data_IF_403320388658
#
_entry.id   IF_403320388658
#
_cell.length_a   1.000
_cell.length_b   1.000
_cell.length_c   1.000
_cell.angle_alpha   90.00
_cell.angle_beta   90.00
_cell.angle_gamma   90.00
#
_symmetry.space_group_name_H-M   'P 1'
#
loop_
_entity.id
_entity.type
_entity.pdbx_description
1 polymer ?
#
# COMPACT_ATOMS: atom_id res chain seq x y z
N UNK A 1 4.34 0.21 -4.91
CA UNK A 1 3.69 0.68 -3.45
C UNK A 1 3.62 2.30 -3.62
N UNK A 2 4.27 2.98 -4.53
CA UNK A 2 4.18 4.45 -4.93
C UNK A 2 3.22 4.92 -4.76
N UNK A 3 2.00 4.07 -5.33
CA UNK A 3 0.57 4.74 -5.44
C UNK A 3 -0.51 4.73 -4.31
N UNK A 4 -0.29 3.64 -3.17
CA UNK A 4 -0.88 3.87 -1.94
C UNK A 4 -0.42 4.63 -0.56
N UNK A 5 -0.94 4.77 -0.07
CA UNK A 5 -1.28 5.93 1.09
C UNK A 5 -2.19 5.67 1.57
N UNK A 6 -2.14 6.50 3.27
CA UNK A 6 -3.19 6.32 4.57
C UNK A 6 -4.41 6.95 4.20
N UNK A 7 -5.02 7.40 3.22
CA UNK A 7 -6.22 7.52 2.39
C UNK A 7 -7.02 6.01 1.97
N UNK A 8 -6.04 5.19 2.02
CA UNK A 8 -6.49 3.63 0.96
C UNK A 8 -6.57 2.85 1.67
N UNK A 9 -6.96 2.77 3.15
CA UNK A 9 -6.98 1.80 4.26
C UNK A 9 -8.33 1.36 3.88
N UNK A 10 -9.78 1.95 3.54
CA UNK A 10 -10.58 1.19 3.15
C UNK A 10 -10.41 0.06 2.16
N UNK A 11 -9.70 0.56 1.17
CA UNK A 11 -9.49 -0.20 -0.27
C UNK A 11 -8.42 -1.17 -0.54
N UNK A 12 -7.53 -1.23 0.74
CA UNK A 12 -6.56 -2.04 0.63
C UNK A 12 -5.93 -2.62 2.00
N UNK A 13 -6.34 -2.42 3.28
CA UNK A 13 -6.29 -2.68 4.73
C UNK A 13 -5.05 -1.69 5.17
N UNK A 14 -5.19 -1.85 6.61
CA UNK A 14 -4.37 -1.10 7.10
C UNK A 14 -2.36 -1.35 6.90
N UNK A 15 -2.42 -2.80 6.71
CA UNK A 15 -1.02 -3.22 6.36
C UNK A 15 -0.74 -2.43 5.63
N UNK A 16 -1.12 -2.79 3.92
CA UNK A 16 -0.68 -2.33 2.55
C UNK A 16 -1.11 -0.85 2.61
N UNK A 17 -1.79 0.43 3.16
CA UNK A 17 -1.77 1.32 3.75
C UNK A 17 -0.38 2.03 4.13
N UNK A 18 -0.02 1.40 4.93
CA UNK A 18 1.43 1.81 6.05
C UNK A 18 2.55 1.56 5.30
N UNK A 19 2.36 0.19 4.33
CA UNK A 19 3.64 -0.13 3.72
C UNK A 19 3.65 1.08 2.44
N UNK A 20 2.28 1.90 1.58
CA UNK A 20 2.93 2.66 0.91
C UNK A 20 3.06 3.53 1.58
N UNK A 21 3.05 3.67 2.67
CA UNK A 21 3.37 5.34 3.27
C UNK A 21 5.05 5.25 3.69
N UNK A 22 5.51 4.28 4.19
CA UNK A 22 6.68 3.60 4.21
C UNK A 22 7.72 3.66 3.04
N UNK A 23 6.86 3.33 2.09
CA UNK A 23 7.46 3.19 0.55
C UNK A 23 7.76 4.78 -0.01
N UNK A 24 6.75 5.18 0.24
CA UNK A 24 6.67 6.89 -0.43
C UNK A 24 7.80 7.94 -0.02
N UNK A 25 7.65 7.37 1.62
CA UNK A 25 8.42 8.48 2.43
C UNK A 25 9.88 8.26 2.61
N UNK A 26 9.92 6.83 3.23
CA UNK A 26 11.58 6.83 3.84
C UNK A 26 12.69 5.82 2.46
N UNK A 27 11.95 5.50 1.46
CA UNK A 27 12.84 5.60 0.17
C UNK A 27 13.28 6.61 0.24
N UNK A 28 12.81 7.94 0.10
CA UNK A 28 13.51 9.04 -0.66
C UNK A 28 14.58 9.42 1.14
N UNK A 29 14.41 9.26 2.23
CA UNK A 29 15.48 8.99 2.97
C UNK A 29 16.59 7.82 3.01
N UNK A 30 16.55 7.18 2.19
CA UNK A 30 17.78 5.95 1.69
C UNK A 30 17.49 4.69 2.45
N UNK A 31 16.60 4.61 3.09
CA UNK A 31 15.28 3.55 4.23
C UNK A 31 14.98 2.18 2.63
N UNK A 32 15.61 0.91 2.90
CA UNK A 32 15.30 0.25 1.90
C UNK A 32 13.87 0.06 2.32
N UNK A 33 12.76 0.26 1.64
CA UNK A 33 11.31 -0.46 1.77
C UNK A 33 11.42 -1.45 0.54
N UNK A 34 10.72 -2.64 0.64
CA UNK A 34 10.61 -3.49 -0.08
C UNK A 34 9.60 -2.89 -0.97
N UNK A 35 9.40 -2.95 -3.04
CA UNK A 35 8.32 -2.38 -3.67
C UNK A 35 7.75 -3.84 -3.88
N UNK A 36 6.38 -3.60 -4.68
CA UNK A 36 5.07 -4.61 -4.60
C UNK A 36 4.05 -3.97 -5.30
N UNK A 37 2.53 -4.35 -4.95
CA UNK A 37 1.64 -4.12 -5.31
C UNK A 37 0.51 -4.86 -4.19
N UNK A 38 -0.84 -4.28 -3.95
CA UNK A 38 -1.71 -4.66 -3.20
C UNK A 38 -2.81 -4.74 -3.76
N UNK A 39 -3.51 -5.96 -3.55
CA UNK A 39 -4.93 -6.26 -4.01
C UNK A 39 -5.73 -5.56 -3.69
N UNK A 40 -6.66 -4.86 -3.92
CA UNK A 40 -8.22 -4.26 -3.39
C UNK A 40 -9.02 -4.84 -2.97
N UNK A 41 -10.08 -4.35 -1.48
CA UNK A 41 -11.01 -4.96 -0.99
C UNK A 41 -12.07 -5.37 -2.42
N UNK A 42 -12.41 -4.47 -3.18
CA UNK A 42 -13.60 -4.21 -4.03
C UNK A 42 -12.80 -5.30 -5.45
N UNK A 43 -11.67 -6.21 -5.43
CA UNK A 43 -10.89 -7.22 -6.23
C UNK A 43 -11.29 -8.13 -5.49
N UNK A 44 -11.36 -8.45 -4.61
CA UNK A 44 -11.15 -9.38 -3.84
C UNK A 44 -13.14 -9.91 -3.58
N UNK A 45 -13.80 -8.89 -3.78
CA UNK A 45 -15.52 -9.15 -3.50
C UNK A 45 -15.76 -9.06 -4.97
N UNK A 46 -15.36 -9.03 -6.28
CA UNK A 46 -15.71 -9.47 -7.30
C UNK A 46 -14.80 -10.68 -8.13
N UNK A 47 -14.24 -10.96 -7.17
CA UNK A 47 -13.31 -12.94 -7.59
C UNK A 47 -14.03 -13.54 -6.58
N UNK A 48 -14.79 -13.43 -5.64
CA UNK A 48 -15.87 -14.51 -5.27
C UNK A 48 -17.40 -14.72 -5.45
#
# INVERSE_FOLDING_TARGET
FSEISKSDIALVGGKNASLGEMFSKLTNEGINVPDGFALTSNFYWQFI
#
